data_IF_274913492762
#
_entry.id   IF_274913492762
#
_cell.length_a   1.000
_cell.length_b   1.000
_cell.length_c   1.000
_cell.angle_alpha   90.00
_cell.angle_beta   90.00
_cell.angle_gamma   90.00
#
_symmetry.space_group_name_H-M   'P 1'
#
loop_
_entity.id
_entity.type
_entity.pdbx_description
1 polymer ?
#
# COMPACT_ATOMS: atom_id res chain seq x y z
N UNK A 1 -71.31 -10.61 4.77
CA UNK A 1 -70.55 -11.57 4.73
C UNK A 1 -69.10 -10.77 4.71
N UNK A 2 -68.08 -10.95 4.98
CA UNK A 2 -66.83 -9.81 5.04
C UNK A 2 -65.73 -10.81 3.86
N UNK A 3 -65.60 -9.71 2.59
CA UNK A 3 -64.60 -10.05 2.48
C UNK A 3 -63.31 -9.07 2.85
N UNK A 4 -62.49 -9.48 3.53
CA UNK A 4 -61.56 -8.62 3.94
C UNK A 4 -60.00 -8.02 3.06
N UNK A 5 -59.57 -7.04 3.08
CA UNK A 5 -58.29 -6.13 2.80
C UNK A 5 -56.93 -7.24 3.15
N UNK A 6 -56.50 -7.35 2.49
CA UNK A 6 -54.84 -7.79 1.90
C UNK A 6 -53.93 -6.97 1.35
N UNK A 7 -53.39 -5.59 1.98
CA UNK A 7 -52.22 -5.12 1.26
C UNK A 7 -51.43 -5.97 1.89
N UNK A 8 -50.36 -6.58 0.80
CA UNK A 8 -49.27 -6.77 1.23
C UNK A 8 -48.45 -6.05 1.32
N UNK A 9 -47.87 -5.19 2.32
CA UNK A 9 -46.71 -4.05 2.50
C UNK A 9 -45.36 -5.23 2.21
N UNK A 10 -44.20 -5.07 0.48
CA UNK A 10 -43.16 -5.73 0.67
C UNK A 10 -42.44 -4.80 1.21
N UNK A 11 -42.04 -4.98 2.58
CA UNK A 11 -40.54 -4.29 2.85
C UNK A 11 -39.44 -4.89 2.02
N UNK A 12 -38.75 -3.55 1.22
CA UNK A 12 -37.36 -3.98 0.40
C UNK A 12 -36.92 -3.07 1.65
N UNK A 13 -35.39 -4.25 2.33
CA UNK A 13 -34.51 -4.07 2.94
C UNK A 13 -33.42 -3.33 2.80
N UNK A 14 -33.27 -1.76 2.00
CA UNK A 14 -31.99 -1.72 1.89
C UNK A 14 -30.80 -1.87 2.88
N UNK A 15 -30.09 -3.09 2.59
CA UNK A 15 -28.80 -3.13 3.38
C UNK A 15 -28.03 -1.94 2.39
N UNK A 16 -27.83 -1.28 3.70
CA UNK A 16 -26.70 -0.53 3.57
C UNK A 16 -25.16 -1.33 3.65
N UNK A 17 -25.10 -1.34 2.26
CA UNK A 17 -23.67 -1.60 1.95
C UNK A 17 -22.60 -0.56 3.21
N UNK A 18 -22.01 -1.15 4.19
CA UNK A 18 -21.00 -0.02 4.53
C UNK A 18 -19.49 -0.01 3.97
N UNK A 19 -19.76 1.24 3.33
CA UNK A 19 -18.32 1.07 2.40
C UNK A 19 -17.15 1.39 3.61
N UNK A 20 -16.25 0.44 3.85
CA UNK A 20 -15.42 0.15 4.90
C UNK A 20 -14.49 1.55 4.50
N UNK A 21 -14.09 2.46 5.07
CA UNK A 21 -13.39 3.59 4.45
C UNK A 21 -12.11 2.98 4.14
N UNK A 22 -11.76 3.54 2.85
CA UNK A 22 -10.55 3.83 2.18
C UNK A 22 -9.31 3.94 3.36
N UNK A 23 -8.68 2.86 3.07
CA UNK A 23 -7.70 3.06 4.37
C UNK A 23 -6.61 3.78 4.27
N UNK A 24 -7.13 4.87 4.82
CA UNK A 24 -6.31 6.32 4.61
C UNK A 24 -5.23 6.51 5.43
N UNK A 25 -3.72 6.74 4.88
CA UNK A 25 -2.57 6.72 5.07
C UNK A 25 -2.52 8.27 5.22
N UNK A 26 -2.60 9.07 6.49
CA UNK A 26 -2.73 10.32 6.83
C UNK A 26 -1.67 10.31 7.71
N UNK A 27 -1.26 11.30 7.05
CA UNK A 27 0.50 12.50 8.18
C UNK A 27 1.77 11.70 7.24
N UNK A 28 2.74 11.12 8.11
CA UNK A 28 4.31 11.07 8.26
C UNK A 28 4.27 9.14 8.78
N UNK A 29 5.15 8.53 8.02
CA UNK A 29 4.64 7.37 8.34
C UNK A 29 6.74 7.09 8.38
N UNK A 30 6.98 6.02 9.09
CA UNK A 30 8.66 5.58 8.99
C UNK A 30 8.58 4.27 8.33
N UNK A 31 9.30 4.38 7.32
CA UNK A 31 9.86 3.08 6.35
C UNK A 31 11.00 2.33 6.57
N UNK A 32 11.10 1.28 7.47
CA UNK A 32 12.47 0.62 7.43
C UNK A 32 12.65 -0.61 6.45
N UNK A 33 13.47 -0.92 6.17
CA UNK A 33 13.79 -1.83 4.92
C UNK A 33 15.08 -2.92 5.59
N UNK A 34 14.50 -4.28 5.49
CA UNK A 34 15.91 -4.85 5.78
C UNK A 34 16.02 -5.67 4.54
N UNK A 35 17.53 -6.18 5.15
CA UNK A 35 17.84 -7.63 4.27
C UNK A 35 17.27 -8.83 5.24
N UNK A 36 17.48 -10.15 3.56
CA UNK A 36 17.03 -10.99 4.69
C UNK A 36 17.35 -11.57 5.82
N UNK A 37 18.47 -11.15 6.32
CA UNK A 37 19.02 -11.30 7.83
C UNK A 37 18.32 -10.17 8.93
N UNK A 38 17.50 -9.84 8.55
CA UNK A 38 16.38 -8.81 9.08
C UNK A 38 17.31 -7.56 10.25
N UNK A 39 18.41 -7.79 9.10
CA UNK A 39 19.21 -5.62 9.09
C UNK A 39 18.79 -5.06 8.54
N UNK A 40 18.63 -3.77 9.21
CA UNK A 40 17.59 -2.46 8.79
C UNK A 40 19.25 -1.63 7.96
N UNK A 41 18.70 -1.85 6.16
CA UNK A 41 19.50 -0.98 5.28
C UNK A 41 19.12 0.40 5.02
N UNK A 42 17.55 0.94 5.04
CA UNK A 42 17.09 1.64 5.10
C UNK A 42 15.85 2.02 5.81
N UNK A 43 16.37 3.67 6.08
CA UNK A 43 15.02 4.26 7.11
C UNK A 43 14.69 5.49 6.71
N UNK A 44 13.52 5.60 6.21
CA UNK A 44 12.72 6.70 5.37
C UNK A 44 11.61 7.25 6.41
N UNK A 45 12.02 8.50 6.29
CA UNK A 45 10.14 9.17 6.88
C UNK A 45 9.72 9.59 5.64
N UNK A 46 8.06 9.54 5.29
CA UNK A 46 7.29 9.19 3.76
C UNK A 46 6.26 10.04 4.73
N UNK A 47 6.15 10.40 3.38
CA UNK A 47 4.43 10.93 3.55
C UNK A 47 3.49 10.24 1.86
N UNK A 48 2.84 10.04 2.69
CA UNK A 48 1.47 9.30 1.28
C UNK A 48 0.22 10.82 1.13
N UNK A 49 -0.07 11.05 -0.32
CA UNK A 49 -0.43 11.82 -0.80
C UNK A 49 -1.62 10.84 -1.83
N UNK A 50 -2.72 11.97 -1.99
CA UNK A 50 -3.84 11.60 -2.60
C UNK A 50 -3.47 11.99 -4.41
N UNK A 51 -2.39 12.33 -4.73
CA UNK A 51 -1.57 12.83 -6.03
C UNK A 51 -1.35 11.56 -7.00
N UNK A 52 -2.19 10.95 -8.15
CA UNK A 52 -2.15 10.52 -9.12
C UNK A 52 -0.31 10.16 -9.86
N UNK A 53 0.15 8.86 -9.37
CA UNK A 53 1.72 8.84 -9.71
C UNK A 53 1.68 8.25 -11.16
N UNK A 54 2.26 8.17 -11.68
CA UNK A 54 2.97 7.20 -13.17
C UNK A 54 2.96 6.60 -12.83
N UNK A 55 3.33 5.59 -13.60
CA UNK A 55 3.64 4.18 -13.39
C UNK A 55 3.48 3.38 -14.72
N UNK A 56 4.54 2.75 -15.14
CA UNK A 56 4.71 1.22 -15.96
C UNK A 56 3.86 0.19 -15.71
N UNK A 57 3.28 -0.15 -14.73
CA UNK A 57 2.51 -1.12 -13.60
C UNK A 57 1.25 -0.84 -14.03
N UNK A 58 0.27 -1.65 -14.26
CA UNK A 58 -1.23 -1.09 -14.41
C UNK A 58 -1.67 -1.05 -12.87
N UNK A 59 -2.99 -0.44 -12.77
CA UNK A 59 -4.07 0.07 -11.76
C UNK A 59 -3.61 1.19 -11.41
N UNK A 60 -4.16 1.78 -10.62
CA UNK A 60 -4.18 3.50 -9.72
C UNK A 60 -3.19 3.26 -8.72
N UNK A 61 -1.98 4.55 -9.17
CA UNK A 61 -0.79 4.31 -7.78
C UNK A 61 -0.57 5.87 -7.76
N UNK A 62 -0.61 6.20 -6.09
CA UNK A 62 -0.48 7.68 -5.77
C UNK A 62 0.80 7.84 -5.38
N UNK A 63 1.12 9.23 -5.40
CA UNK A 63 2.59 9.49 -5.11
C UNK A 63 2.61 9.19 -2.99
N UNK A 64 4.20 8.88 -3.23
CA UNK A 64 4.93 8.56 -1.71
C UNK A 64 5.99 9.77 -1.73
N UNK A 65 5.91 10.84 -1.10
CA UNK A 65 6.70 11.74 -0.49
C UNK A 65 7.69 11.39 -0.13
N UNK A 66 9.21 11.47 -0.05
CA UNK A 66 10.19 11.15 0.85
C UNK A 66 10.61 12.25 1.05
N UNK A 67 10.49 12.25 2.69
CA UNK A 67 11.00 13.31 3.50
C UNK A 67 12.33 13.68 3.16
N UNK A 68 12.62 12.10 4.06
CA UNK A 68 14.12 12.44 4.69
C UNK A 68 14.72 10.64 4.81
N UNK A 69 15.85 10.18 4.07
CA UNK A 69 16.30 9.03 3.98
C UNK A 69 17.66 8.88 4.71
N UNK A 70 17.89 7.95 5.56
CA UNK A 70 18.85 7.60 6.30
C UNK A 70 19.44 5.88 5.46
N UNK A 71 20.35 5.47 4.50
CA UNK A 71 20.59 4.63 3.78
C UNK A 71 21.85 3.89 3.98
N UNK A 72 22.54 2.86 4.06
CA UNK A 72 23.33 1.91 4.77
C UNK A 72 23.95 1.64 2.76
N UNK A 73 22.91 1.36 1.82
CA UNK A 73 23.43 0.75 0.51
C UNK A 73 22.22 1.44 -0.18
N UNK A 74 22.37 2.58 -1.14
CA UNK A 74 21.85 3.40 -1.89
C UNK A 74 20.95 2.76 -3.12
N UNK A 75 21.67 1.47 -3.39
CA UNK A 75 21.06 0.38 -4.58
C UNK A 75 20.06 -0.58 -3.79
N UNK A 76 20.04 -1.01 -2.74
CA UNK A 76 19.53 -2.02 -1.64
C UNK A 76 18.08 -1.51 -2.02
N UNK A 77 17.40 -0.19 -2.25
CA UNK A 77 16.13 -0.26 -2.19
C UNK A 77 16.32 1.62 -2.41
N UNK A 78 16.50 1.99 -4.17
CA UNK A 78 16.87 3.65 -4.16
C UNK A 78 15.80 4.16 -3.89
N UNK A 79 15.38 5.03 -2.91
CA UNK A 79 14.82 6.11 -2.45
C UNK A 79 14.73 7.53 -2.76
N UNK A 80 15.56 7.82 -3.90
CA UNK A 80 15.78 8.74 -4.56
C UNK A 80 15.15 8.54 -6.08
N UNK A 81 14.36 7.58 -6.28
CA UNK A 81 13.72 7.33 -7.15
C UNK A 81 12.19 7.65 -7.00
N UNK A 82 11.24 8.22 -7.78
CA UNK A 82 10.01 8.09 -7.61
C UNK A 82 9.54 6.78 -7.01
N UNK A 83 8.81 7.22 -5.47
CA UNK A 83 7.93 6.07 -5.20
C UNK A 83 6.36 6.43 -4.84
N UNK A 84 5.95 5.13 -5.31
CA UNK A 84 4.56 5.27 -5.78
C UNK A 84 3.52 3.90 -5.03
N UNK A 85 2.49 4.71 -4.37
CA UNK A 85 1.85 3.48 -3.87
C UNK A 85 0.06 2.81 -4.05
N UNK A 86 -0.30 1.98 -3.80
CA UNK A 86 -1.42 1.36 -4.35
C UNK A 86 -2.06 0.66 -2.86
N UNK A 87 -2.90 0.90 -2.50
CA UNK A 87 -4.28 -0.48 -1.44
C UNK A 87 -4.92 -0.83 -2.23
N UNK A 88 -4.94 -2.38 -2.34
CA UNK A 88 -5.91 -3.54 -2.67
C UNK A 88 -6.23 -4.49 -2.32
N UNK A 89 -7.74 -4.50 -1.83
CA UNK A 89 -7.69 -5.51 -0.81
C UNK A 89 -7.05 -5.98 0.52
N UNK A 90 -6.80 -4.18 1.29
CA UNK A 90 -6.03 -4.46 2.36
C UNK A 90 -4.73 -4.66 2.56
N UNK A 91 -4.07 -4.81 1.07
CA UNK A 91 -2.66 -4.98 0.95
C UNK A 91 -1.95 -3.48 0.61
N UNK A 92 -1.46 -2.90 1.12
CA UNK A 92 -0.35 -1.92 0.88
C UNK A 92 1.05 -2.30 -0.19
N UNK A 93 1.16 -2.03 -1.05
CA UNK A 93 2.36 -1.92 -2.20
C UNK A 93 2.83 -0.79 -2.23
N UNK A 94 4.32 -0.69 -1.81
CA UNK A 94 5.25 0.46 -2.42
C UNK A 94 6.31 0.21 -3.30
N UNK A 95 6.40 0.84 -4.36
CA UNK A 95 7.47 0.66 -5.18
C UNK A 95 7.93 1.76 -6.25
N UNK A 96 8.99 1.17 -7.00
CA UNK A 96 9.54 2.48 -7.93
C UNK A 96 8.65 1.84 -9.36
N UNK A 97 7.21 2.39 -9.70
CA UNK A 97 6.86 1.83 -10.50
C UNK A 97 6.80 2.84 -11.75
N UNK A 98 7.67 3.98 -11.54
CA UNK A 98 7.67 4.98 -12.62
C UNK A 98 9.30 4.10 -13.87
N UNK A 99 9.83 3.54 -12.39
CA UNK A 99 11.15 2.88 -13.46
C UNK A 99 10.80 1.63 -14.51
N UNK A 100 10.71 1.64 -15.63
CA UNK A 100 10.09 0.35 -16.12
C UNK A 100 10.88 -1.03 -16.13
N UNK A 101 11.63 -0.83 -15.20
CA UNK A 101 12.84 -2.21 -15.01
C UNK A 101 12.84 -3.10 -13.95
N UNK A 102 12.97 -4.16 -14.00
CA UNK A 102 13.03 -4.60 -12.71
C UNK A 102 12.81 -4.14 -10.85
N UNK A 103 10.88 -3.93 -11.05
CA UNK A 103 10.60 -3.28 -9.95
C UNK A 103 10.64 -4.05 -8.96
N UNK A 104 10.66 -3.09 -8.01
CA UNK A 104 11.04 -3.40 -6.49
C UNK A 104 9.87 -3.33 -5.74
N UNK A 105 9.56 -4.10 -5.01
CA UNK A 105 8.30 -3.70 -4.41
C UNK A 105 8.04 -4.20 -2.95
N UNK A 106 7.36 -3.30 -1.87
CA UNK A 106 7.47 -3.47 -0.59
C UNK A 106 6.12 -3.66 -0.26
N UNK A 107 5.64 -5.08 -0.17
CA UNK A 107 4.09 -5.49 -0.08
C UNK A 107 4.28 -6.18 1.53
N UNK A 108 2.76 -5.67 2.33
CA UNK A 108 2.30 -6.15 3.07
C UNK A 108 0.38 -5.53 3.50
N UNK A 109 0.31 -6.24 4.53
CA UNK A 109 -1.22 -6.05 5.24
C UNK A 109 -1.23 -4.84 5.75
N UNK A 110 -2.13 -3.55 5.62
CA UNK A 110 -2.58 -2.89 6.40
C UNK A 110 -3.06 -3.12 7.73
N UNK A 111 -2.40 -2.81 8.84
CA UNK A 111 -3.21 -3.16 10.14
C UNK A 111 -3.22 -2.42 11.27
N UNK A 112 -4.61 -1.67 10.91
CA UNK A 112 -4.46 -0.26 12.10
C UNK A 112 -3.28 0.58 11.67
N UNK A 113 -2.28 1.27 12.58
CA UNK A 113 -1.06 1.98 12.24
C UNK A 113 0.31 1.63 11.95
N UNK A 114 0.29 0.33 11.18
CA UNK A 114 1.28 -0.40 11.02
C UNK A 114 1.07 -1.80 9.89
N UNK A 115 2.28 -1.59 9.17
CA UNK A 115 2.43 -2.27 8.17
C UNK A 115 4.02 -3.27 8.53
N UNK A 116 3.66 -4.67 8.19
CA UNK A 116 5.02 -5.72 8.16
C UNK A 116 4.58 -6.21 6.54
N UNK A 117 5.79 -6.50 6.08
CA UNK A 117 5.60 -7.07 4.73
C UNK A 117 6.71 -7.49 4.13
N UNK A 118 6.90 -8.01 2.84
CA UNK A 118 7.95 -8.58 2.14
C UNK A 118 8.52 -7.53 1.36
N UNK A 119 9.67 -7.35 1.29
CA UNK A 119 10.68 -6.67 0.07
C UNK A 119 10.83 -7.92 -1.25
N UNK A 120 10.53 -7.40 -2.64
CA UNK A 120 11.04 -8.29 -3.52
C UNK A 120 10.83 -7.80 -4.79
N UNK A 121 11.84 -8.21 -5.53
CA UNK A 121 11.91 -7.66 -7.09
C UNK A 121 10.54 -8.73 -8.01
N UNK A 122 10.45 -7.82 -8.93
CA UNK A 122 9.88 -8.52 -10.25
C UNK A 122 10.45 -8.27 -11.63
N UNK A 123 10.57 -8.96 -12.17
CA UNK A 123 11.03 -9.07 -13.79
C UNK A 123 10.56 -10.21 -14.59
N UNK A 124 10.51 -10.40 -15.55
CA UNK A 124 10.84 -11.69 -16.48
C UNK A 124 10.42 -13.38 -16.12
N UNK A 125 11.34 -13.07 -15.13
CA UNK A 125 11.47 -14.17 -14.27
C UNK A 125 10.90 -14.68 -13.52
N UNK A 126 9.70 -13.68 -13.37
CA UNK A 126 8.49 -13.67 -11.97
C UNK A 126 9.49 -13.01 -10.48
N UNK A 127 8.76 -13.39 -9.91
CA UNK A 127 9.38 -12.56 -8.31
C UNK A 127 10.66 -13.61 -7.74
N UNK A 128 11.55 -12.30 -6.98
CA UNK A 128 12.46 -12.42 -6.00
C UNK A 128 13.00 -12.01 -4.85
N UNK A 129 13.04 -12.81 -3.86
CA UNK A 129 12.59 -12.15 -2.42
C UNK A 129 13.71 -11.47 -2.17
N UNK A 130 14.10 -10.04 -1.53
CA UNK A 130 15.57 -9.76 -1.15
C UNK A 130 15.46 -9.15 0.02
N UNK A 131 13.83 -8.98 0.92
CA UNK A 131 13.84 -8.49 2.08
C UNK A 131 12.33 -8.77 2.72
N UNK A 132 12.26 -7.53 3.79
CA UNK A 132 11.67 -7.19 4.72
C UNK A 132 11.21 -6.00 4.41
N UNK A 133 10.08 -5.18 4.97
CA UNK A 133 10.05 -4.14 5.66
C UNK A 133 9.19 -3.80 6.44
N UNK A 134 8.85 -3.02 7.67
CA UNK A 134 7.63 -2.38 8.55
C UNK A 134 7.44 -0.68 7.86
N UNK A 135 6.58 -0.60 8.53
CA UNK A 135 5.82 0.74 8.25
C UNK A 135 4.95 0.84 9.08
N UNK A 136 5.51 2.17 9.90
CA UNK A 136 4.58 2.71 11.41
C UNK A 136 4.45 4.38 11.68
N UNK A 137 3.00 4.61 11.42
CA UNK A 137 2.95 5.78 11.64
C UNK A 137 3.82 6.65 12.32
N UNK A 138 3.96 7.28 12.06
CA UNK A 138 5.01 9.05 12.91
C UNK A 138 4.16 9.28 14.15
N UNK A 139 4.58 9.55 15.32
CA UNK A 139 3.85 10.28 16.53
C UNK A 139 3.76 11.96 16.20
#
# INVERSE_FOLDING_TARGET
MKILLRIAFVAASLGAASVAPCSELPGKWMLSIENPGHHAVATVAVEFTDEVAPSCMGGEWKVVKVVSATTRDKTFFPVSDPLSYRIENGQLTIGRNEVCDAYLWLQGSLVGASVQGNYFSLGLGGSSPLGYFTLRQAR
#
